data_IF_897475219655
#
_entry.id   IF_897475219655
#
_cell.length_a   1.000
_cell.length_b   1.000
_cell.length_c   1.000
_cell.angle_alpha   90.00
_cell.angle_beta   90.00
_cell.angle_gamma   90.00
#
_symmetry.space_group_name_H-M   'P 1'
#
loop_
_entity.id
_entity.type
_entity.pdbx_description
1 polymer ?
#
# COMPACT_ATOMS: atom_id res chain seq x y z
N UNK A 1 1.71 -12.47 10.90
CA UNK A 1 0.39 -12.24 10.21
C UNK A 1 1.20 -11.23 9.07
N UNK A 2 0.89 -11.32 7.77
CA UNK A 2 1.44 -10.46 6.56
C UNK A 2 0.51 -9.58 6.26
N UNK A 3 1.11 -8.27 6.10
CA UNK A 3 0.54 -6.95 5.63
C UNK A 3 -0.35 -7.48 4.27
N UNK A 4 -1.49 -7.10 4.27
CA UNK A 4 -2.32 -7.06 2.86
C UNK A 4 -1.71 -6.40 1.87
N UNK A 5 -1.33 -4.84 2.24
CA UNK A 5 -0.84 -4.33 0.96
C UNK A 5 0.52 -5.14 0.39
N UNK A 6 1.46 -5.91 1.39
CA UNK A 6 2.74 -6.61 1.08
C UNK A 6 2.57 -7.75 -0.01
N UNK A 7 1.20 -8.18 -0.14
CA UNK A 7 0.82 -9.65 -0.31
C UNK A 7 0.14 -8.92 -1.81
N UNK A 8 -0.37 -7.81 -2.06
CA UNK A 8 -0.70 -7.21 -2.85
C UNK A 8 0.12 -6.81 -4.20
N UNK A 9 1.50 -6.00 -3.49
CA UNK A 9 2.38 -5.69 -4.08
C UNK A 9 3.27 -7.23 -5.04
N UNK A 10 3.27 -8.15 -3.91
CA UNK A 10 3.74 -9.35 -4.37
C UNK A 10 3.31 -9.55 -5.44
N UNK A 11 1.66 -9.96 -5.66
CA UNK A 11 1.56 -10.76 -6.33
C UNK A 11 1.07 -9.75 -8.00
N UNK A 12 0.75 -8.32 -8.05
CA UNK A 12 1.23 -7.37 -8.95
C UNK A 12 2.62 -7.91 -9.55
N UNK A 13 3.99 -7.99 -8.94
CA UNK A 13 5.29 -8.33 -9.52
C UNK A 13 5.32 -9.80 -10.29
N UNK A 14 4.68 -10.95 -9.39
CA UNK A 14 4.10 -11.85 -9.57
C UNK A 14 3.53 -12.18 -11.05
N UNK A 15 2.41 -11.35 -11.06
CA UNK A 15 1.40 -11.44 -12.55
C UNK A 15 2.03 -11.04 -13.37
N UNK A 16 3.17 -9.97 -13.62
CA UNK A 16 3.82 -8.75 -14.36
C UNK A 16 3.00 -7.78 -14.76
N UNK A 17 2.15 -7.19 -13.64
CA UNK A 17 1.33 -5.79 -13.73
C UNK A 17 2.45 -4.96 -13.41
N UNK A 18 3.46 -5.00 -12.60
CA UNK A 18 4.67 -4.18 -12.53
C UNK A 18 5.93 -4.77 -12.20
N UNK A 19 7.24 -4.64 -12.47
CA UNK A 19 8.39 -4.88 -12.67
C UNK A 19 8.64 -4.54 -11.22
N UNK A 20 9.80 -5.37 -10.48
CA UNK A 20 10.66 -4.98 -9.71
C UNK A 20 11.63 -4.03 -10.04
N UNK A 21 11.60 -3.03 -10.72
CA UNK A 21 12.53 -1.99 -11.05
C UNK A 21 12.15 -1.06 -10.73
N UNK A 22 10.49 -0.64 -10.85
CA UNK A 22 9.53 -0.10 -10.25
C UNK A 22 9.39 0.45 -8.90
N UNK A 23 9.45 -1.15 -8.56
CA UNK A 23 9.47 -1.11 -6.63
C UNK A 23 10.43 -0.79 -6.37
N UNK A 24 11.73 -1.27 -6.81
CA UNK A 24 12.54 -0.54 -6.32
C UNK A 24 12.81 1.17 -6.60
N UNK A 25 12.63 1.47 -7.25
CA UNK A 25 12.55 3.21 -7.39
C UNK A 25 11.69 3.67 -6.35
N UNK A 26 10.81 3.45 -5.48
CA UNK A 26 10.09 3.94 -4.89
C UNK A 26 10.94 4.62 -3.54
N UNK A 27 10.79 6.00 -3.18
CA UNK A 27 10.92 7.31 -2.65
C UNK A 27 9.84 6.93 -1.37
N UNK A 28 10.69 7.11 -0.48
CA UNK A 28 9.64 7.30 0.95
C UNK A 28 9.50 8.47 1.18
N UNK A 29 7.85 9.30 0.63
CA UNK A 29 7.33 10.36 0.81
C UNK A 29 5.58 10.83 1.87
N UNK A 30 6.26 11.58 2.67
CA UNK A 30 4.63 11.31 3.59
C UNK A 30 3.63 11.72 3.33
N UNK A 31 3.70 13.19 2.30
CA UNK A 31 2.84 13.66 1.73
C UNK A 31 2.36 12.66 0.57
N UNK A 32 2.79 11.52 -0.13
CA UNK A 32 2.14 10.85 -0.82
C UNK A 32 1.23 9.87 -0.16
N UNK A 33 1.86 8.87 1.01
CA UNK A 33 1.17 8.12 1.99
C UNK A 33 0.36 8.68 2.36
N UNK A 34 0.16 10.27 2.53
CA UNK A 34 -0.98 10.44 3.53
C UNK A 34 -2.05 10.84 2.64
N UNK A 35 -1.47 11.67 1.11
CA UNK A 35 -2.76 11.53 -0.04
C UNK A 35 -3.82 10.27 0.26
N UNK A 36 -2.55 9.09 -0.30
CA UNK A 36 -3.55 7.96 -0.80
C UNK A 36 -3.89 7.11 0.45
N UNK A 37 -4.25 7.74 1.75
CA UNK A 37 -4.35 7.13 3.08
C UNK A 37 -5.86 6.45 2.58
N UNK A 38 -6.80 7.37 2.52
CA UNK A 38 -8.11 6.54 2.77
C UNK A 38 -8.48 5.78 1.10
N UNK A 39 -7.85 6.30 0.21
CA UNK A 39 -8.14 5.24 -1.14
C UNK A 39 -7.75 3.57 -0.84
N UNK A 40 -6.48 3.80 -0.36
CA UNK A 40 -5.72 2.25 0.00
C UNK A 40 -6.20 1.69 1.45
N UNK A 41 -6.69 2.76 2.22
CA UNK A 41 -7.28 1.90 3.87
C UNK A 41 -8.57 1.27 2.80
N UNK A 42 -9.41 2.03 2.02
CA UNK A 42 -10.66 1.15 1.68
C UNK A 42 -10.21 0.60 0.20
N UNK A 43 -9.36 0.24 -0.20
CA UNK A 43 -9.22 -0.98 -1.25
C UNK A 43 -8.45 -2.06 -1.25
N UNK A 44 -7.15 -2.00 0.10
CA UNK A 44 -6.81 -2.96 0.31
C UNK A 44 -7.09 -3.08 2.18
N UNK A 45 -6.25 -1.69 2.63
CA UNK A 45 -6.02 -2.39 4.18
C UNK A 45 -7.51 -2.86 5.23
N UNK A 46 -8.70 -2.73 4.48
CA UNK A 46 -9.91 -3.05 5.08
C UNK A 46 -10.26 -4.67 5.13
N UNK A 47 -9.47 -5.28 4.36
CA UNK A 47 -9.56 -6.91 4.34
C UNK A 47 -8.25 -7.16 5.18
N UNK A 48 -6.73 -5.98 5.43
CA UNK A 48 -5.50 -6.32 5.88
C UNK A 48 -6.05 -7.40 7.37
N UNK A 49 -5.76 -8.70 7.92
CA UNK A 49 -5.86 -8.67 9.30
C UNK A 49 -4.95 -8.38 10.22
N UNK A 50 -3.72 -7.33 9.58
CA UNK A 50 -2.33 -6.64 10.72
C UNK A 50 -3.46 -5.38 10.64
N UNK A 51 -4.12 -5.20 10.54
CA UNK A 51 -5.42 -3.66 10.28
C UNK A 51 -5.85 -3.46 11.71
N UNK A 52 -6.46 -4.97 12.31
CA UNK A 52 -7.11 -4.62 13.33
C UNK A 52 -6.26 -4.71 14.94
N UNK A 53 -4.91 -5.46 14.28
CA UNK A 53 -3.79 -6.01 15.72
C UNK A 53 -3.02 -5.17 15.58
N UNK A 54 -1.97 -4.52 14.82
CA UNK A 54 -1.10 -3.86 14.56
C UNK A 54 -0.71 -2.99 13.82
N UNK A 55 -1.60 -1.91 12.98
CA UNK A 55 -1.20 -1.05 12.29
C UNK A 55 -1.43 0.27 13.15
N UNK A 56 -0.61 0.90 13.81
CA UNK A 56 -0.64 2.35 14.49
C UNK A 56 -1.01 3.32 13.31
N UNK A 57 -0.52 3.05 12.17
CA UNK A 57 -0.79 4.23 10.80
C UNK A 57 -2.25 4.07 10.67
N UNK A 58 -3.00 3.21 10.81
CA UNK A 58 -4.44 3.20 10.10
C UNK A 58 -5.13 3.73 11.62
N UNK A 59 -4.85 3.42 13.00
CA UNK A 59 -5.53 4.10 13.91
C UNK A 59 -6.52 4.99 13.88
N UNK A 60 -7.39 5.22 15.18
CA UNK A 60 -8.58 6.60 15.04
C UNK A 60 -7.38 7.47 15.14
N UNK A 61 -6.12 7.76 15.86
CA UNK A 61 -5.33 8.96 16.37
C UNK A 61 -4.19 8.43 16.24
N UNK A 62 -3.55 8.30 14.18
CA UNK A 62 -2.04 7.84 14.55
C UNK A 62 -1.26 9.36 14.60
N UNK A 63 -0.16 9.34 15.48
CA UNK A 63 0.66 9.90 15.62
C UNK A 63 1.53 10.57 14.01
N UNK A 64 1.79 11.62 13.64
CA UNK A 64 2.28 12.73 12.36
C UNK A 64 3.70 11.31 11.68
N UNK A 65 3.93 11.00 12.59
CA UNK A 65 5.78 10.75 12.61
C UNK A 65 5.57 8.92 12.23
N UNK A 66 4.38 8.41 12.15
CA UNK A 66 4.34 6.75 12.15
C UNK A 66 4.49 6.88 10.52
N UNK A 67 5.34 6.05 9.91
CA UNK A 67 5.44 5.14 8.70
C UNK A 67 4.37 4.21 8.45
N UNK A 68 3.73 4.11 7.31
CA UNK A 68 2.98 2.78 6.96
C UNK A 68 4.08 1.34 6.94
N UNK A 69 2.95 0.34 6.69
CA UNK A 69 3.76 -0.92 6.72
C UNK A 69 4.06 -0.60 4.68
N UNK A 70 5.72 -1.03 4.38
CA UNK A 70 6.28 -0.99 3.13
C UNK A 70 5.51 -1.47 2.08
N UNK A 71 4.32 -1.86 2.09
CA UNK A 71 3.66 -2.86 0.72
C UNK A 71 2.75 -1.34 0.79
N UNK A 72 2.01 -0.56 1.48
CA UNK A 72 1.27 0.88 1.74
C UNK A 72 2.39 1.58 0.85
N UNK A 73 3.46 2.15 1.54
CA UNK A 73 4.18 2.63 0.82
C UNK A 73 4.14 2.57 -1.11
N UNK A 74 4.71 1.43 -1.20
CA UNK A 74 5.18 0.87 -2.70
C UNK A 74 3.42 1.40 -3.35
N UNK A 75 2.30 1.04 -2.77
CA UNK A 75 1.03 1.06 -3.80
C UNK A 75 1.10 2.42 -3.31
N UNK A 76 0.98 3.35 -2.68
CA UNK A 76 0.77 4.90 -3.05
C UNK A 76 1.62 5.55 -4.17
N UNK A 77 2.84 5.01 -3.58
CA UNK A 77 3.83 5.61 -5.02
C UNK A 77 3.37 4.47 -6.50
N UNK A 78 3.10 3.90 -6.52
CA UNK A 78 2.57 3.28 -7.97
C UNK A 78 1.30 3.87 -8.04
N UNK A 79 0.31 4.00 -7.21
CA UNK A 79 -1.06 4.54 -8.14
C UNK A 79 -0.91 6.47 -8.68
N UNK A 80 -0.17 6.54 -7.39
CA UNK A 80 0.38 8.27 -7.72
C UNK A 80 1.32 8.15 -9.14
N UNK A 81 2.09 7.72 -9.20
CA UNK A 81 2.60 7.71 -10.64
C UNK A 81 1.57 7.06 -11.48
N UNK A 82 0.77 6.58 -11.77
CA UNK A 82 -0.25 5.77 -12.69
C UNK A 82 0.40 4.22 -13.21
N UNK A 83 0.82 3.37 -12.87
CA UNK A 83 1.12 2.66 -12.62
C UNK A 83 0.80 0.91 -12.51
N UNK A 84 -0.09 1.53 -11.34
CA UNK A 84 -1.58 0.59 -11.06
C UNK A 84 -2.45 1.76 -10.65
N UNK A 85 -3.71 1.32 -11.26
CA UNK A 85 -4.77 2.01 -10.92
C UNK A 85 -5.78 0.78 -9.19
N UNK A 86 -7.08 1.26 -8.74
CA UNK A 86 -7.53 0.19 -8.14
C UNK A 86 -8.01 -0.85 -8.52
N UNK A 87 -8.56 -0.91 -9.76
CA UNK A 87 -8.75 -2.14 -10.48
C UNK A 87 -7.77 -3.24 -10.43
N UNK A 88 -6.54 -3.03 -10.74
CA UNK A 88 -5.31 -3.66 -10.69
C UNK A 88 -5.13 -4.33 -9.05
N UNK A 89 -5.80 -3.24 -7.77
CA UNK A 89 -5.54 -4.00 -6.56
C UNK A 89 -6.48 -5.14 -5.95
N UNK A 90 -7.76 -4.28 -6.83
CA UNK A 90 -8.77 -5.74 -6.70
C UNK A 90 -8.25 -7.10 -7.12
N UNK A 91 -8.33 -6.79 -8.56
CA UNK A 91 -7.89 -7.94 -9.39
C UNK A 91 -6.66 -9.17 -8.73
N UNK A 92 -6.11 -8.79 -7.75
CA UNK A 92 -4.95 -9.48 -7.23
C UNK A 92 -4.84 -9.96 -5.56
N UNK A 93 -6.48 -9.34 -5.05
CA UNK A 93 -6.70 -9.85 -3.49
C UNK A 93 -7.28 -10.93 -3.43
#
# INVERSE_FOLDING_TARGET
>A
MTCQAAQVVDSLVHTGRIDRESVGAVQKDSGLWAMHRNALRQAVCRHCAFLAEDCDFQSDCPSDDLEPCGGFIVLAFLKEYGLIDERAMEEVQ
#
